data_IF_617387053771
#
_entry.id   IF_617387053771
#
_cell.length_a   1.000
_cell.length_b   1.000
_cell.length_c   1.000
_cell.angle_alpha   90.00
_cell.angle_beta   90.00
_cell.angle_gamma   90.00
#
_symmetry.space_group_name_H-M   'P 1'
#
loop_
_entity.id
_entity.type
_entity.pdbx_description
1 polymer ?
#
# COMPACT_ATOMS: atom_id res chain seq x y z
N UNK A 1 12.17 7.83 30.24
CA UNK A 1 12.22 7.43 28.99
C UNK A 1 11.53 6.68 28.33
N UNK A 2 10.26 6.84 28.03
CA UNK A 2 9.17 6.32 27.19
C UNK A 2 9.07 6.86 25.60
N UNK A 3 9.97 6.62 24.34
CA UNK A 3 9.83 6.71 23.04
C UNK A 3 8.16 5.86 22.59
N UNK A 4 7.36 6.86 23.09
CA UNK A 4 5.92 5.68 22.15
C UNK A 4 5.55 6.44 21.14
N UNK A 5 6.75 6.06 20.49
CA UNK A 5 6.95 6.29 18.55
C UNK A 5 5.55 5.29 17.94
N UNK A 6 4.22 4.79 17.56
CA UNK A 6 3.38 4.33 17.19
C UNK A 6 3.99 4.24 15.70
N UNK A 7 4.61 4.33 15.32
CA UNK A 7 4.71 4.34 13.76
C UNK A 7 5.63 3.22 13.05
N UNK A 8 4.90 2.81 12.00
CA UNK A 8 5.71 1.43 11.44
C UNK A 8 6.46 2.55 9.78
N UNK A 9 7.26 2.39 9.42
CA UNK A 9 7.99 2.73 8.53
C UNK A 9 8.23 1.18 7.67
N UNK A 10 7.36 2.06 6.66
CA UNK A 10 7.60 0.43 5.11
C UNK A 10 8.48 1.09 3.59
N UNK A 11 9.38 0.49 3.46
CA UNK A 11 9.99 0.48 2.37
C UNK A 11 9.56 -1.09 1.47
N UNK A 12 8.81 -0.68 0.15
CA UNK A 12 8.41 -1.50 -0.56
C UNK A 12 9.33 -1.15 -1.78
N UNK A 13 9.73 -2.59 -2.37
CA UNK A 13 10.46 -2.65 -3.52
C UNK A 13 9.52 -3.52 -4.50
N UNK A 14 10.18 -3.29 -5.68
CA UNK A 14 8.85 -4.50 -7.20
C UNK A 14 9.60 -4.26 -8.16
N UNK A 15 9.91 -4.83 -8.95
CA UNK A 15 10.75 -4.91 -10.47
C UNK A 15 9.35 -3.68 -10.90
N UNK A 16 9.55 -3.44 -11.76
CA UNK A 16 8.69 -2.26 -12.53
C UNK A 16 8.67 -2.20 -14.13
N UNK A 17 7.48 -2.80 -14.74
CA UNK A 17 7.12 -3.44 -15.79
C UNK A 17 6.44 -2.10 -17.18
N UNK A 18 4.97 -1.81 -16.13
CA UNK A 18 4.56 -0.61 -16.09
C UNK A 18 3.28 -0.48 -15.75
N UNK A 19 2.84 0.17 -14.74
CA UNK A 19 1.43 0.27 -14.26
C UNK A 19 1.76 0.55 -12.61
N UNK A 20 0.87 -0.16 -11.91
CA UNK A 20 1.14 0.52 -10.29
C UNK A 20 1.36 -1.15 -9.23
N UNK A 21 2.44 -0.66 -8.01
CA UNK A 21 2.78 -1.27 -7.59
C UNK A 21 1.53 -1.50 -5.87
N UNK A 22 1.18 -2.33 -5.27
CA UNK A 22 0.43 -1.89 -4.06
C UNK A 22 1.03 -2.79 -2.69
N UNK A 23 0.33 -2.59 -1.50
CA UNK A 23 0.53 -3.28 -0.32
C UNK A 23 -1.02 -3.32 0.62
N UNK A 24 -1.50 -3.59 1.06
CA UNK A 24 -2.94 -3.73 1.51
C UNK A 24 -2.48 -4.35 3.29
N UNK A 25 -3.46 -3.73 4.19
CA UNK A 25 -3.73 -3.93 5.23
C UNK A 25 -4.82 -4.22 5.54
N UNK A 26 -4.89 -5.94 6.30
CA UNK A 26 -6.24 -6.42 6.62
C UNK A 26 -6.16 -7.11 7.79
N UNK A 27 -7.01 -6.96 8.26
CA UNK A 27 -7.27 -7.45 10.00
C UNK A 27 -7.44 -9.55 10.05
N UNK A 28 -8.12 -9.91 8.60
CA UNK A 28 -8.59 -10.98 8.14
C UNK A 28 -7.39 -11.48 6.99
N UNK A 29 -6.41 -10.66 6.71
CA UNK A 29 -6.26 -11.34 5.24
C UNK A 29 -6.60 -11.75 4.74
N UNK A 30 -7.82 -10.98 4.46
CA UNK A 30 -8.50 -10.96 2.73
C UNK A 30 -8.01 -9.53 2.15
N UNK A 31 -8.03 -9.67 0.68
CA UNK A 31 -8.15 -8.13 -0.08
C UNK A 31 -9.50 -7.45 0.08
N UNK A 32 -10.96 -8.24 0.40
CA UNK A 32 -11.89 -7.56 0.69
C UNK A 32 -11.93 -7.01 1.58
N UNK A 33 -12.38 -5.92 1.78
CA UNK A 33 -12.62 -4.81 3.60
C UNK A 33 -10.91 -4.65 3.86
N UNK A 34 -9.74 -4.39 3.13
CA UNK A 34 -8.75 -4.02 3.80
C UNK A 34 -8.14 -2.69 2.91
N UNK A 35 -7.49 -1.64 3.69
CA UNK A 35 -6.87 -0.84 3.16
C UNK A 35 -5.80 -0.65 2.48
N UNK A 36 -4.99 0.28 1.47
CA UNK A 36 -3.83 -0.07 0.86
C UNK A 36 -3.46 0.58 0.50
N UNK A 37 -1.63 0.67 0.26
CA UNK A 37 -0.88 1.97 -0.28
C UNK A 37 -0.36 1.41 -1.77
N UNK A 38 -0.43 2.22 -2.63
CA UNK A 38 -0.99 2.00 -3.96
C UNK A 38 -0.19 3.44 -4.85
N UNK A 39 1.33 3.07 -5.39
CA UNK A 39 2.50 3.71 -5.95
C UNK A 39 2.75 3.00 -7.26
N UNK A 40 2.93 4.15 -8.59
CA UNK A 40 2.99 4.36 -9.59
C UNK A 40 4.24 5.42 -10.11
N UNK A 41 4.42 4.74 -11.00
CA UNK A 41 5.22 6.29 -11.81
C UNK A 41 4.00 7.13 -13.06
N UNK A 42 3.74 8.44 -12.34
CA UNK A 42 3.13 8.99 -13.64
C UNK A 42 4.07 9.47 -14.81
N UNK A 43 3.90 9.00 -16.43
CA UNK A 43 4.81 9.08 -17.44
C UNK A 43 5.90 9.05 -17.55
N UNK A 44 6.77 8.62 -16.62
CA UNK A 44 7.88 8.65 -16.30
C UNK A 44 8.57 9.96 -14.99
N UNK A 45 7.79 10.70 -14.81
CA UNK A 45 8.16 12.32 -14.35
C UNK A 45 7.97 12.27 -12.75
N UNK A 46 6.62 11.56 -12.35
CA UNK A 46 6.94 11.57 -10.79
C UNK A 46 6.14 10.45 -10.30
N UNK A 47 6.77 10.02 -9.55
CA UNK A 47 6.18 9.21 -8.72
C UNK A 47 5.41 9.17 -8.09
N UNK A 48 4.25 8.50 -8.08
CA UNK A 48 2.78 9.40 -7.20
C UNK A 48 2.57 7.67 -6.21
N UNK A 49 1.93 7.83 -4.87
CA UNK A 49 1.13 7.27 -4.16
C UNK A 49 -0.05 7.62 -3.61
N UNK A 50 -1.17 6.98 -3.79
CA UNK A 50 -2.54 6.90 -2.78
C UNK A 50 -2.54 5.64 -1.78
N UNK A 51 -3.67 6.38 -1.48
CA UNK A 51 -4.33 5.01 -0.28
C UNK A 51 -6.08 4.59 -1.20
N UNK A 52 -6.10 3.57 -0.81
CA UNK A 52 -7.40 2.97 -1.48
C UNK A 52 -7.84 1.91 -0.52
N UNK A 53 -9.42 1.92 -0.42
CA UNK A 53 -10.11 0.86 0.35
C UNK A 53 -10.48 -0.05 -0.78
N UNK A 54 -10.19 -1.11 -0.25
CA UNK A 54 -10.27 -2.06 -1.06
C UNK A 54 -11.74 -2.97 -1.06
N UNK A 55 -13.19 -2.43 -1.57
CA UNK A 55 -14.79 -2.86 -0.73
C UNK A 55 -14.78 -4.33 -1.83
N UNK A 56 -13.83 -4.53 -2.13
CA UNK A 56 -14.76 -5.88 -3.49
C UNK A 56 -13.71 -5.97 -4.61
N UNK A 57 -14.20 -6.83 -5.51
CA UNK A 57 -13.39 -7.20 -6.83
C UNK A 57 -13.07 -6.65 -7.58
N UNK A 58 -13.97 -5.72 -7.67
CA UNK A 58 -14.37 -5.15 -8.90
C UNK A 58 -13.92 -3.67 -8.77
N UNK A 59 -13.52 -2.82 -10.02
CA UNK A 59 -13.08 -1.74 -9.82
C UNK A 59 -13.98 -0.89 -9.39
N UNK A 60 -14.84 -0.42 -9.44
CA UNK A 60 -15.88 0.17 -8.69
C UNK A 60 -15.78 0.38 -7.72
N UNK A 61 -15.52 -0.87 -6.41
CA UNK A 61 -15.84 -1.18 -5.71
C UNK A 61 -14.15 -0.78 -4.75
N UNK A 62 -13.38 -0.31 -5.37
CA UNK A 62 -11.92 0.37 -5.25
C UNK A 62 -11.89 1.52 -4.89
N UNK A 63 -12.32 2.14 -4.04
CA UNK A 63 -12.29 3.76 -3.54
C UNK A 63 -11.02 4.29 -3.25
N UNK A 64 -10.94 5.77 -3.26
CA UNK A 64 -9.59 6.33 -2.57
C UNK A 64 -10.31 6.19 -1.49
N UNK A 65 -9.35 6.15 -0.10
CA UNK A 65 -9.56 6.21 1.40
C UNK A 65 -8.35 6.51 2.10
N UNK A 66 -8.45 7.78 2.23
CA UNK A 66 -8.01 8.69 3.08
C UNK A 66 -7.99 8.40 5.12
N UNK A 67 -9.11 7.79 4.80
CA UNK A 67 -9.36 7.61 6.58
C UNK A 67 -9.10 6.24 7.42
N UNK A 68 -9.14 5.34 6.87
CA UNK A 68 -8.87 3.39 7.25
C UNK A 68 -7.80 3.63 7.99
N UNK A 69 -6.40 4.41 7.05
CA UNK A 69 -4.94 4.19 6.91
C UNK A 69 -4.29 5.57 7.99
N UNK A 70 -3.82 5.85 9.01
CA UNK A 70 -3.30 6.86 9.21
C UNK A 70 -1.62 7.14 8.56
N UNK A 71 -1.44 7.68 7.93
CA UNK A 71 -0.27 7.83 7.02
C UNK A 71 0.17 9.62 7.23
N UNK A 72 1.34 9.18 7.89
CA UNK A 72 2.20 10.45 8.70
C UNK A 72 2.41 11.45 7.39
N UNK A 73 1.74 13.16 7.81
CA UNK A 73 2.25 13.92 6.54
C UNK A 73 3.53 14.23 5.93
N UNK A 74 3.51 13.92 4.95
CA UNK A 74 5.17 14.68 4.17
C UNK A 74 6.04 12.92 4.37
N UNK A 75 5.55 11.84 4.87
CA UNK A 75 6.22 10.74 5.05
C UNK A 75 5.85 9.54 3.58
N UNK A 76 5.45 10.02 2.55
CA UNK A 76 5.19 9.34 1.51
C UNK A 76 5.93 9.79 0.34
N UNK A 77 6.84 8.94 0.09
CA UNK A 77 7.78 8.90 -1.71
C UNK A 77 7.57 8.14 -2.51
N UNK A 78 8.00 7.73 -3.65
CA UNK A 78 8.06 6.76 -4.56
C UNK A 78 9.13 7.09 -5.44
N UNK A 79 10.22 6.25 -5.72
CA UNK A 79 11.33 6.20 -6.47
C UNK A 79 11.71 5.47 -7.06
N UNK A 80 12.32 5.51 -8.49
CA UNK A 80 12.33 4.68 -9.62
C UNK A 80 14.06 4.55 -9.45
N UNK A 81 14.50 3.50 -9.31
CA UNK A 81 15.88 3.17 -9.57
C UNK A 81 16.02 2.05 -10.77
N UNK A 82 16.52 2.45 -11.83
CA UNK A 82 16.70 0.96 -12.91
C UNK A 82 15.82 0.35 -13.10
N UNK A 83 15.29 -0.34 -12.96
CA UNK A 83 14.05 -1.45 -13.22
C UNK A 83 13.22 -1.45 -12.21
N UNK A 84 13.39 -1.19 -11.15
CA UNK A 84 12.66 -0.99 -9.44
C UNK A 84 12.36 -0.50 -8.87
N UNK A 85 11.23 -0.36 -9.20
CA UNK A 85 10.41 0.90 -7.78
C UNK A 85 10.15 0.37 -6.48
N UNK A 86 10.07 1.66 -5.61
CA UNK A 86 10.51 1.54 -4.23
C UNK A 86 9.40 2.75 -4.02
N UNK A 87 8.48 2.37 -2.88
CA UNK A 87 7.14 2.86 -2.01
C UNK A 87 7.54 2.95 -0.52
N UNK A 88 8.02 4.34 -0.75
CA UNK A 88 8.43 4.55 0.92
C UNK A 88 6.92 5.43 1.85
N UNK A 89 6.79 5.28 2.90
CA UNK A 89 5.51 5.49 3.41
C UNK A 89 6.14 5.20 5.10
N UNK A 90 5.28 6.02 6.10
CA UNK A 90 4.99 5.89 7.58
C UNK A 90 3.71 5.78 7.84
N UNK A 91 3.21 4.69 8.68
CA UNK A 91 2.04 4.94 9.28
C UNK A 91 1.54 5.29 10.92
N UNK A 92 1.14 5.93 11.25
CA UNK A 92 0.52 5.87 12.44
C UNK A 92 -0.64 4.07 13.29
N UNK A 93 0.31 3.63 14.08
CA UNK A 93 -0.39 2.32 14.56
C UNK A 93 -1.19 2.77 15.35
N UNK A 94 -2.60 3.00 15.12
CA UNK A 94 -3.76 3.06 16.29
C UNK A 94 -4.20 1.76 16.78
N UNK A 95 -3.67 0.84 16.26
CA UNK A 95 -3.90 -1.34 16.32
C UNK A 95 -2.39 -1.28 17.32
N UNK A 96 -2.16 -1.10 18.66
CA UNK A 96 -1.25 -1.52 19.31
C UNK A 96 -1.42 -3.19 19.68
N UNK A 97 -0.93 -4.11 19.42
CA UNK A 97 -1.22 -5.22 19.67
C UNK A 97 -2.18 -6.79 19.03
N UNK A 98 -2.89 -6.51 18.20
CA UNK A 98 -3.62 -7.20 17.28
C UNK A 98 -4.29 -7.34 16.10
N UNK A 99 -3.37 -6.24 15.39
CA UNK A 99 -3.02 -5.89 13.46
C UNK A 99 -2.58 -6.83 13.04
N UNK A 100 -3.18 -8.08 13.01
CA UNK A 100 -2.33 -8.95 11.48
C UNK A 100 -2.28 -8.14 10.65
N UNK A 101 -0.79 -7.68 10.03
CA UNK A 101 -0.89 -6.72 8.46
C UNK A 101 -0.80 -7.93 8.13
N UNK A 102 -1.78 -8.32 6.79
CA UNK A 102 -1.59 -8.98 5.49
C UNK A 102 -1.27 -8.80 4.65
N UNK A 103 -0.24 -8.17 4.12
CA UNK A 103 0.60 -7.28 2.83
C UNK A 103 -0.31 -7.91 1.60
N UNK A 104 -0.57 -7.68 0.51
CA UNK A 104 -0.63 -7.78 -0.71
C UNK A 104 -0.11 -7.05 -1.98
N UNK A 105 0.99 -7.91 -2.35
CA UNK A 105 1.80 -6.97 -3.29
C UNK A 105 0.87 -7.24 -4.59
N UNK A 106 0.88 -5.99 -5.14
CA UNK A 106 -0.61 -6.14 -6.51
C UNK A 106 -0.03 -4.83 -7.56
N UNK A 107 0.46 -6.30 -8.94
CA UNK A 107 1.06 -5.40 -10.24
C UNK A 107 0.00 -5.19 -10.72
N UNK A 108 -0.30 -4.28 -12.04
CA UNK A 108 -0.89 -4.39 -12.95
C UNK A 108 -0.07 -3.91 -13.95
N UNK A 109 -0.90 -4.07 -14.90
CA UNK A 109 0.29 -3.34 -16.65
C UNK A 109 -0.34 -2.32 -16.83
N UNK A 110 -1.46 -1.31 -16.28
CA UNK A 110 -2.21 -0.65 -17.08
C UNK A 110 -1.67 0.97 -15.53
N UNK A 111 -1.86 1.93 -16.26
CA UNK A 111 -1.34 3.01 -15.57
C UNK A 111 -3.16 3.18 -14.78
N UNK A 112 -3.20 3.79 -13.61
CA UNK A 112 -3.95 3.99 -13.04
C UNK A 112 -4.66 5.15 -13.61
N UNK A 113 -6.49 5.52 -14.15
CA UNK A 113 -6.39 6.94 -14.33
C UNK A 113 -7.53 7.60 -13.11
N UNK A 114 -8.38 6.72 -12.62
CA UNK A 114 -9.40 7.13 -11.42
C UNK A 114 -9.56 6.12 -10.40
N UNK A 115 -9.66 4.39 -11.25
CA UNK A 115 -9.85 3.10 -10.81
C UNK A 115 -8.65 2.22 -10.74
N UNK A 116 -8.39 1.16 -9.65
CA UNK A 116 -7.71 0.13 -9.83
C UNK A 116 -7.51 -1.18 -10.49
N UNK A 117 -6.86 -0.97 -11.81
CA UNK A 117 -7.37 -2.77 -12.41
C UNK A 117 -7.04 -3.68 -11.43
N UNK A 118 -6.95 -4.89 -12.23
CA UNK A 118 -7.03 -5.83 -11.78
C UNK A 118 -5.56 -5.99 -11.22
N UNK A 119 -4.93 -6.30 -10.54
CA UNK A 119 -3.72 -7.11 -10.18
C UNK A 119 -3.53 -8.39 -11.03
N UNK A 120 -2.51 -8.64 -11.43
CA UNK A 120 -1.84 -9.69 -12.26
C UNK A 120 -1.70 -11.12 -10.93
N UNK A 121 -0.84 -10.74 -10.26
CA UNK A 121 0.27 -11.44 -8.75
C UNK A 121 -0.12 -10.84 -7.65
N UNK A 122 -0.39 -11.90 -6.36
CA UNK A 122 -0.88 -11.11 -5.14
C UNK A 122 0.23 -12.17 -4.42
N UNK A 123 0.75 -11.60 -3.04
CA UNK A 123 1.54 -12.20 -2.57
C UNK A 123 0.92 -11.33 -0.93
N UNK A 124 0.51 -13.25 0.08
CA UNK A 124 0.27 -12.23 1.27
C UNK A 124 1.19 -13.26 2.29
N UNK A 125 1.71 -11.75 3.30
CA UNK A 125 2.27 -12.32 4.84
C UNK A 125 1.59 -11.84 5.82
N UNK A 126 2.25 -12.68 7.25
CA UNK A 126 1.27 -11.86 8.74
C UNK A 126 2.82 -11.59 9.44
N UNK A 127 2.86 -10.48 9.41
CA UNK A 127 3.51 -9.49 10.88
C UNK A 127 2.49 -10.08 12.20
N UNK A 128 3.60 -10.44 13.13
CA UNK A 128 2.87 -10.46 14.43
C UNK A 128 3.76 -9.23 15.32
N UNK A 129 3.53 -8.27 15.69
CA UNK A 129 4.03 -7.37 16.68
C UNK A 129 3.34 -6.96 17.57
N UNK A 130 2.88 -8.15 18.21
CA UNK A 130 3.09 -8.48 19.72
C UNK A 130 4.42 -9.27 20.28
N UNK A 131 4.40 -8.21 21.31
CA UNK A 131 5.94 -8.25 22.19
C UNK A 131 5.67 -9.32 23.54
#
# INVERSE_FOLDING_TARGET
YEQIDNTLSILLSAPYTTGWVGMAFSTNGLMVGSSAMVGWMEQGVSGSIKQYYLGGKTPAAVTLDETRLVVISNSSSVHLQGSTIYLAFQLQLMCLLHCKISYLHLEAQLHPTTELSKHSSQFQAVFDFST
#
